data_IF_088872434864
#
_entry.id   IF_088872434864
#
_cell.length_a   1.000
_cell.length_b   1.000
_cell.length_c   1.000
_cell.angle_alpha   90.00
_cell.angle_beta   90.00
_cell.angle_gamma   90.00
#
_symmetry.space_group_name_H-M   'P 1'
#
loop_
_entity.id
_entity.type
_entity.pdbx_description
1 polymer ?
#
# COMPACT_ATOMS: atom_id res chain seq x y z
N UNK A 1 -1.08 30.41 40.87
CA UNK A 1 -0.37 29.64 39.73
C UNK A 1 -1.32 28.27 39.53
N UNK A 2 -2.28 28.54 38.59
CA UNK A 2 -3.28 27.61 38.17
C UNK A 2 -2.79 27.10 37.03
N UNK A 3 -2.51 25.76 37.24
CA UNK A 3 -2.05 24.98 35.48
C UNK A 3 -3.27 24.76 34.98
N UNK A 4 -3.21 25.03 33.32
CA UNK A 4 -4.78 25.02 32.78
C UNK A 4 -4.03 23.99 32.20
N UNK A 5 -5.08 22.12 32.29
CA UNK A 5 -5.12 21.55 31.33
C UNK A 5 -5.71 21.93 30.31
N UNK A 6 -5.01 21.43 29.06
CA UNK A 6 -5.11 21.57 27.98
C UNK A 6 -6.47 20.31 27.50
N UNK A 7 -7.75 20.33 27.34
CA UNK A 7 -8.77 19.48 26.87
C UNK A 7 -8.17 19.68 25.48
N UNK A 8 -7.19 18.40 24.91
CA UNK A 8 -7.91 18.09 23.86
C UNK A 8 -9.23 17.40 23.39
N UNK A 9 -10.01 18.49 22.55
CA UNK A 9 -11.22 17.62 22.36
C UNK A 9 -11.10 16.88 21.01
N UNK A 10 -11.06 15.27 21.66
CA UNK A 10 -11.33 14.49 20.68
C UNK A 10 -11.70 14.72 19.39
N UNK A 11 -11.40 14.49 18.12
CA UNK A 11 -12.33 14.68 16.89
C UNK A 11 -13.40 14.03 16.82
N UNK A 12 -14.79 14.21 16.39
CA UNK A 12 -15.47 13.17 15.89
C UNK A 12 -15.05 11.55 15.97
N UNK A 13 -15.53 9.92 16.26
CA UNK A 13 -14.85 9.12 16.25
C UNK A 13 -14.79 8.94 14.99
N UNK A 14 -13.73 8.10 14.65
CA UNK A 14 -13.67 7.42 13.30
C UNK A 14 -14.74 6.82 12.39
N UNK A 15 -15.10 6.96 11.35
CA UNK A 15 -16.28 6.12 11.25
C UNK A 15 -16.33 4.46 10.57
N UNK A 16 -14.65 4.37 10.60
CA UNK A 16 -14.26 2.82 10.13
C UNK A 16 -13.62 2.76 11.74
N UNK A 17 -13.55 3.36 12.81
CA UNK A 17 -13.43 2.84 14.34
C UNK A 17 -14.53 2.22 14.90
N UNK A 18 -15.94 2.33 14.14
CA UNK A 18 -17.09 1.97 14.78
C UNK A 18 -17.73 0.63 14.24
N UNK A 19 -18.30 -0.53 15.27
CA UNK A 19 -18.28 -1.51 14.56
C UNK A 19 -19.22 -1.49 13.23
N UNK A 20 -19.10 -2.44 11.99
CA UNK A 20 -19.76 -2.20 11.01
C UNK A 20 -21.00 -2.31 10.87
N UNK A 21 -21.77 -2.72 12.20
CA UNK A 21 -23.03 -2.86 12.57
C UNK A 21 -23.51 -1.61 12.80
N UNK A 22 -22.44 -0.63 13.78
CA UNK A 22 -23.19 0.28 13.77
C UNK A 22 -23.47 1.59 13.03
N UNK A 23 -23.27 1.58 11.44
CA UNK A 23 -23.36 2.17 10.53
C UNK A 23 -24.43 1.43 9.57
N UNK A 24 -25.82 2.19 9.17
CA UNK A 24 -26.85 1.79 8.16
C UNK A 24 -26.22 2.71 6.90
N UNK A 25 -26.37 1.77 5.69
CA UNK A 25 -26.52 2.06 4.20
C UNK A 25 -26.82 4.06 3.84
N UNK A 26 -28.15 3.77 4.63
CA UNK A 26 -29.41 4.90 4.85
C UNK A 26 -28.41 6.07 5.45
N UNK A 27 -27.63 5.72 6.69
CA UNK A 27 -27.07 6.73 7.20
C UNK A 27 -26.22 7.44 6.82
N UNK A 28 -25.36 6.59 6.16
CA UNK A 28 -23.90 6.68 4.79
C UNK A 28 -24.91 7.89 3.92
N UNK A 29 -25.88 8.13 3.16
CA UNK A 29 -26.31 8.16 1.99
C UNK A 29 -26.70 9.97 2.57
N UNK A 30 -27.35 10.02 3.82
CA UNK A 30 -28.22 10.87 4.65
C UNK A 30 -26.81 11.52 5.04
N UNK A 31 -25.33 11.34 6.17
CA UNK A 31 -24.57 12.16 5.83
C UNK A 31 -24.13 12.70 4.71
N UNK A 32 -23.90 12.16 3.38
CA UNK A 32 -23.57 12.95 1.62
C UNK A 32 -24.47 14.12 1.68
N UNK A 33 -25.59 13.45 1.58
CA UNK A 33 -26.78 14.62 1.19
C UNK A 33 -26.34 16.28 2.42
N UNK A 34 -26.21 16.37 3.56
CA UNK A 34 -25.89 17.06 3.98
C UNK A 34 -24.62 17.40 4.18
N UNK A 35 -23.50 17.06 3.73
CA UNK A 35 -22.32 17.23 3.40
C UNK A 35 -21.60 17.87 2.32
N UNK A 36 -22.85 18.31 1.64
CA UNK A 36 -22.48 18.59 0.17
C UNK A 36 -21.51 19.71 -0.18
N UNK A 37 -20.61 19.91 -0.71
CA UNK A 37 -19.77 20.87 -1.18
C UNK A 37 -19.02 21.26 -2.66
N UNK A 38 -19.16 22.69 -2.32
CA UNK A 38 -18.81 23.13 -4.04
C UNK A 38 -17.22 23.33 -4.21
N UNK A 39 -16.44 22.69 -5.34
CA UNK A 39 -15.23 22.61 -6.26
C UNK A 39 -15.04 24.14 -6.50
N UNK A 40 -16.08 24.34 -7.24
CA UNK A 40 -15.96 25.68 -8.28
C UNK A 40 -16.17 27.13 -7.11
N UNK A 41 -16.77 26.93 -6.24
CA UNK A 41 -17.10 28.01 -5.25
C UNK A 41 -15.59 28.29 -4.50
N UNK A 42 -14.34 27.40 -4.17
CA UNK A 42 -13.19 27.82 -3.28
C UNK A 42 -12.59 28.89 -4.56
N UNK A 43 -12.15 29.89 -3.64
CA UNK A 43 -11.42 31.66 -3.72
C UNK A 43 -10.38 31.07 -3.73
N UNK A 44 -9.08 30.55 -4.63
CA UNK A 44 -7.59 30.49 -4.57
C UNK A 44 -7.23 31.69 -4.89
N UNK A 45 -7.38 33.12 -4.65
CA UNK A 45 -6.73 34.17 -4.47
C UNK A 45 -6.16 34.30 -3.80
N UNK A 46 -6.29 34.22 -2.46
CA UNK A 46 -4.83 33.99 -1.27
C UNK A 46 -4.06 33.21 -1.74
N UNK A 47 -4.51 31.81 -1.90
CA UNK A 47 -3.64 30.23 -2.23
C UNK A 47 -2.65 30.82 -2.84
N UNK A 48 -2.92 31.22 -4.30
CA UNK A 48 -2.39 31.83 -5.64
C UNK A 48 -0.98 33.12 -4.63
N UNK A 49 -1.07 33.75 -4.15
CA UNK A 49 -0.38 34.89 -3.34
C UNK A 49 0.36 33.88 -2.48
N UNK A 50 0.26 33.12 -1.45
CA UNK A 50 0.84 32.63 -0.54
C UNK A 50 1.69 31.88 -1.44
N UNK A 51 1.62 30.97 -2.51
CA UNK A 51 2.14 30.10 -3.26
C UNK A 51 3.28 30.99 -3.88
N UNK A 52 3.23 31.95 -4.38
CA UNK A 52 4.69 32.89 -4.81
C UNK A 52 5.27 33.66 -4.19
N UNK A 53 4.48 33.90 -3.22
CA UNK A 53 5.48 34.89 -2.31
C UNK A 53 5.68 33.87 -0.83
N UNK A 54 4.97 32.86 -0.21
CA UNK A 54 5.32 32.68 1.32
C UNK A 54 6.10 30.93 0.83
N UNK A 55 6.01 30.31 0.01
CA UNK A 55 6.63 28.98 -0.17
C UNK A 55 7.78 29.22 -1.20
N UNK A 56 8.90 28.69 -0.45
CA UNK A 56 10.46 28.17 -0.81
C UNK A 56 9.96 27.35 -2.63
N UNK A 57 10.85 27.61 -3.68
CA UNK A 57 11.13 26.63 -4.94
C UNK A 57 11.07 25.23 -4.33
N UNK A 58 11.65 24.71 -3.11
CA UNK A 58 11.52 23.24 -2.83
C UNK A 58 10.24 23.01 -2.39
N UNK A 59 9.49 23.53 -1.28
CA UNK A 59 8.13 23.84 -0.66
C UNK A 59 7.06 23.08 -2.22
N UNK A 60 7.17 23.82 -3.04
CA UNK A 60 6.33 24.09 -3.93
C UNK A 60 6.43 22.56 -5.00
N UNK A 61 7.99 22.40 -5.17
CA UNK A 61 8.10 21.18 -5.82
C UNK A 61 7.89 19.49 -4.95
N UNK A 62 8.05 19.83 -3.56
CA UNK A 62 7.40 18.84 -2.78
C UNK A 62 6.00 18.51 -3.18
N UNK A 63 4.91 19.50 -2.91
CA UNK A 63 4.01 20.05 -2.72
C UNK A 63 3.23 19.46 -4.13
N UNK A 64 3.64 19.66 -5.39
CA UNK A 64 3.35 19.61 -6.94
C UNK A 64 4.03 17.97 -6.47
N UNK A 65 4.60 17.28 -6.19
CA UNK A 65 4.74 15.74 -6.00
C UNK A 65 4.04 14.93 -5.75
N UNK A 66 3.36 15.56 -3.94
CA UNK A 66 2.60 14.89 -3.39
C UNK A 66 1.00 15.06 -3.60
N UNK A 67 0.50 16.91 -4.22
CA UNK A 67 -0.65 16.63 -4.38
C UNK A 67 -1.25 16.11 -6.00
N UNK A 68 -0.06 16.50 -6.71
CA UNK A 68 -0.13 15.23 -8.28
C UNK A 68 -0.63 13.94 -8.16
N UNK A 69 -0.20 13.26 -6.71
CA UNK A 69 -0.70 11.77 -6.75
C UNK A 69 -1.74 12.02 -6.47
N UNK A 70 -2.27 12.61 -5.04
CA UNK A 70 -3.50 12.53 -4.47
C UNK A 70 -5.04 13.36 -6.36
N UNK A 71 -4.35 13.91 -7.12
CA UNK A 71 -5.32 14.10 -8.01
C UNK A 71 -4.99 13.31 -9.12
N UNK A 72 -4.36 12.85 -9.79
CA UNK A 72 -4.48 11.20 -10.25
C UNK A 72 -5.15 10.22 -10.05
N UNK A 73 -4.88 10.21 -8.50
CA UNK A 73 -5.74 8.93 -7.54
C UNK A 73 -7.61 9.55 -7.48
N UNK A 74 -7.60 11.01 -7.49
CA UNK A 74 -9.25 10.56 -7.47
C UNK A 74 -9.27 10.95 -8.77
N UNK A 75 -9.06 11.10 -9.97
CA UNK A 75 -9.40 11.15 -11.62
C UNK A 75 -9.52 9.60 -11.43
N UNK A 76 -8.40 8.88 -11.43
CA UNK A 76 -8.74 6.92 -11.21
C UNK A 76 -9.91 6.29 -10.77
N UNK A 77 -9.89 6.50 -9.55
CA UNK A 77 -11.21 6.09 -8.75
C UNK A 77 -12.27 6.72 -9.54
N UNK A 78 -12.94 7.60 -9.77
CA UNK A 78 -13.58 7.82 -10.69
C UNK A 78 -14.30 7.19 -11.69
N UNK A 79 -12.95 7.06 -12.27
CA UNK A 79 -13.22 6.27 -13.82
C UNK A 79 -13.87 4.88 -13.40
N UNK A 80 -13.19 4.24 -11.95
CA UNK A 80 -13.58 3.01 -12.09
C UNK A 80 -14.09 2.46 -11.29
N UNK A 81 -14.87 3.69 -10.53
CA UNK A 81 -16.67 2.85 -9.45
C UNK A 81 -18.00 2.24 -10.33
N UNK A 82 -17.70 2.55 -11.73
CA UNK A 82 -18.94 2.11 -12.24
C UNK A 82 -18.75 0.50 -12.53
N UNK A 83 -17.95 -0.48 -11.96
CA UNK A 83 -17.98 -1.82 -11.89
C UNK A 83 -18.48 -2.06 -10.36
N UNK A 84 -18.15 -1.94 -9.80
CA UNK A 84 -18.40 -2.11 -8.32
C UNK A 84 -20.12 -1.53 -8.01
N UNK A 85 -20.75 -0.66 -8.57
CA UNK A 85 -21.89 -0.08 -8.82
C UNK A 85 -22.46 -1.26 -9.42
N UNK A 86 -22.59 -1.66 -10.41
CA UNK A 86 -22.94 -3.35 -11.20
C UNK A 86 -23.24 -4.14 -10.30
N UNK A 87 -21.91 -4.61 -9.23
CA UNK A 87 -21.66 -5.65 -8.55
C UNK A 87 -22.24 -5.67 -7.33
N UNK A 88 -22.30 -3.92 -6.60
CA UNK A 88 -22.83 -4.14 -5.40
C UNK A 88 -24.34 -4.96 -5.52
N UNK A 89 -24.88 -5.55 -4.73
CA UNK A 89 -26.00 -6.90 -4.60
C UNK A 89 -27.37 -6.03 -4.00
N UNK A 90 -27.11 -4.93 -3.51
CA UNK A 90 -28.05 -4.25 -2.67
C UNK A 90 -28.29 -3.04 -3.49
N UNK A 91 -29.73 -2.21 -3.42
CA UNK A 91 -29.76 -1.14 -3.70
C UNK A 91 -29.48 0.03 -3.34
N UNK A 92 -29.08 -0.01 -2.01
CA UNK A 92 -28.90 1.06 -0.94
C UNK A 92 -27.30 0.88 -1.17
N UNK A 93 -26.62 -0.03 -1.36
CA UNK A 93 -25.07 0.25 -2.06
C UNK A 93 -24.99 0.84 -3.10
N UNK A 94 -25.57 0.63 -4.28
CA UNK A 94 -25.93 1.04 -5.56
C UNK A 94 -25.93 2.95 -5.35
N UNK A 95 -26.87 2.53 -4.76
CA UNK A 95 -27.30 4.62 -4.07
C UNK A 95 -25.87 5.60 -3.78
N UNK A 96 -25.28 4.85 -2.45
CA UNK A 96 -24.10 4.81 -1.94
C UNK A 96 -22.94 5.09 -2.97
N UNK A 97 -22.57 3.82 -3.69
CA UNK A 97 -21.27 4.00 -4.49
C UNK A 97 -21.42 5.13 -5.41
N UNK A 98 -22.69 5.31 -6.27
CA UNK A 98 -23.14 6.32 -7.10
C UNK A 98 -23.23 7.67 -6.90
N UNK A 99 -23.12 8.14 -5.69
CA UNK A 99 -22.67 9.50 -4.32
C UNK A 99 -21.19 9.37 -4.63
N UNK A 100 -20.55 8.33 -4.21
CA UNK A 100 -18.96 8.12 -3.79
C UNK A 100 -18.76 8.74 -5.18
N UNK A 101 -19.28 7.80 -6.65
CA UNK A 101 -18.51 8.20 -7.72
C UNK A 101 -18.80 10.36 -7.96
N UNK A 102 -20.02 10.61 -7.65
CA UNK A 102 -20.06 11.74 -7.46
C UNK A 102 -18.88 13.13 -6.82
N UNK A 103 -18.48 12.48 -5.27
CA UNK A 103 -17.73 12.79 -4.47
C UNK A 103 -16.16 13.26 -5.85
N UNK A 104 -15.67 11.80 -5.62
CA UNK A 104 -14.43 11.62 -6.46
C UNK A 104 -14.70 12.39 -7.80
N UNK A 105 -15.58 12.65 -8.40
CA UNK A 105 -15.26 13.46 -9.30
C UNK A 105 -15.22 14.88 -9.08
N UNK A 106 -15.50 15.45 -8.16
CA UNK A 106 -15.68 16.60 -7.55
C UNK A 106 -14.48 16.81 -7.03
N UNK A 107 -13.42 15.76 -6.30
CA UNK A 107 -12.26 15.87 -5.34
C UNK A 107 -11.33 16.24 -6.72
N UNK A 108 -11.43 15.35 -7.95
CA UNK A 108 -10.55 15.76 -9.47
C UNK A 108 -10.59 17.09 -9.45
N UNK A 109 -11.90 17.53 -9.64
CA UNK A 109 -11.83 18.73 -10.25
C UNK A 109 -11.84 20.07 -9.35
N UNK A 110 -11.32 19.71 -7.76
CA UNK A 110 -10.79 20.44 -6.66
C UNK A 110 -9.09 20.67 -7.32
N UNK A 111 -8.98 19.25 -7.12
CA UNK A 111 -7.43 19.29 -7.38
C UNK A 111 -6.34 19.75 -9.08
N UNK A 112 -7.59 19.83 -10.15
CA UNK A 112 -7.35 20.33 -11.47
C UNK A 112 -7.10 22.20 -10.73
N UNK A 113 -8.63 22.88 -10.47
CA UNK A 113 -8.32 24.07 -10.10
C UNK A 113 -7.08 24.20 -9.29
N UNK A 114 -6.72 23.72 -8.27
CA UNK A 114 -5.95 23.97 -7.39
C UNK A 114 -4.13 24.15 -8.39
N UNK A 115 -4.04 23.18 -8.81
CA UNK A 115 -3.12 22.75 -9.96
C UNK A 115 -2.44 23.65 -11.05
N UNK A 116 -3.98 24.21 -11.59
CA UNK A 116 -3.95 25.46 -12.77
C UNK A 116 -4.06 26.64 -12.18
N UNK A 117 -4.81 27.28 -11.05
CA UNK A 117 -4.79 28.41 -10.58
C UNK A 117 -3.80 28.67 -9.40
N UNK A 118 -3.06 27.74 -8.53
CA UNK A 118 -2.34 28.42 -8.03
C UNK A 118 -0.84 27.79 -8.36
N UNK A 119 -0.92 26.71 -8.82
CA UNK A 119 0.82 25.61 -9.24
C UNK A 119 1.52 26.24 -10.70
N UNK A 120 -0.12 26.90 -11.57
CA UNK A 120 0.54 27.16 -13.21
C UNK A 120 0.26 25.90 -13.91
N UNK A 121 0.25 24.65 -13.19
CA UNK A 121 0.53 23.12 -13.92
C UNK A 121 -1.04 23.36 -15.00
N UNK A 122 -0.88 22.49 -16.16
CA UNK A 122 -1.94 22.13 -16.86
C UNK A 122 -1.94 23.36 -17.62
N UNK A 123 -3.47 22.87 -18.88
CA UNK A 123 -4.24 23.80 -19.65
C UNK A 123 -5.31 24.27 -19.24
N UNK A 124 -5.62 24.11 -18.02
CA UNK A 124 -6.88 23.74 -17.31
C UNK A 124 -8.03 23.06 -17.88
N UNK A 125 -7.68 22.16 -18.99
CA UNK A 125 -8.37 20.66 -19.33
C UNK A 125 -8.29 19.63 -17.87
N UNK A 126 -8.76 18.80 -17.79
CA UNK A 126 -8.49 17.54 -16.88
C UNK A 126 -7.51 16.99 -17.72
N UNK A 127 -7.49 16.39 -18.80
CA UNK A 127 -6.77 15.52 -19.53
C UNK A 127 -5.10 16.26 -19.85
N UNK A 128 -5.04 17.85 -19.76
CA UNK A 128 -4.08 18.25 -19.96
C UNK A 128 -3.22 18.89 -18.34
N UNK A 129 -3.83 18.20 -17.30
CA UNK A 129 -3.61 18.41 -16.01
C UNK A 129 -3.04 17.51 -15.57
N UNK A 130 -3.47 16.27 -15.70
CA UNK A 130 -3.03 14.91 -15.44
C UNK A 130 -1.81 14.44 -16.38
N UNK A 131 -2.23 14.99 -17.37
CA UNK A 131 -0.46 14.75 -18.62
C UNK A 131 0.85 15.41 -17.86
N UNK A 132 0.37 16.47 -17.28
CA UNK A 132 1.37 16.95 -16.81
C UNK A 132 1.65 17.09 -15.68
N UNK A 133 1.38 16.50 -14.46
CA UNK A 133 2.20 15.39 -13.09
C UNK A 133 2.03 14.24 -13.42
N UNK A 134 1.97 13.73 -15.25
CA UNK A 134 1.80 12.03 -15.01
C UNK A 134 3.41 11.82 -14.85
N UNK A 135 4.81 12.52 -14.63
CA UNK A 135 5.97 12.41 -14.60
C UNK A 135 6.51 12.34 -12.96
N UNK A 136 5.54 12.88 -12.30
CA UNK A 136 5.50 12.57 -11.08
C UNK A 136 5.09 11.45 -10.32
N UNK A 137 4.24 10.85 -10.76
CA UNK A 137 3.98 9.26 -10.54
C UNK A 137 5.30 8.56 -10.47
N UNK A 138 5.14 7.84 -9.10
CA UNK A 138 5.94 6.68 -8.63
C UNK A 138 6.05 5.50 -9.45
N UNK A 139 6.46 4.55 -9.30
CA UNK A 139 6.37 3.29 -9.88
C UNK A 139 5.62 2.73 -9.24
N UNK A 140 5.53 2.69 -7.42
CA UNK A 140 4.53 1.78 -7.22
C UNK A 140 3.12 2.60 -6.76
N UNK A 141 3.56 3.81 -6.91
CA UNK A 141 1.64 4.13 -7.09
C UNK A 141 1.21 3.82 -8.72
N UNK A 142 1.45 3.45 -9.95
CA UNK A 142 1.47 3.22 -10.94
C UNK A 142 0.94 1.67 -10.60
N UNK A 143 1.70 0.89 -9.94
CA UNK A 143 1.79 -0.41 -10.20
C UNK A 143 0.09 -0.63 -9.29
N UNK A 144 -0.27 0.08 -8.23
CA UNK A 144 -1.22 0.00 -7.49
C UNK A 144 -2.61 0.70 -8.64
N UNK A 145 -2.55 1.15 -8.90
CA UNK A 145 -3.87 2.23 -9.90
C UNK A 145 -4.05 1.41 -11.26
N UNK A 146 -2.64 0.34 -11.56
CA UNK A 146 -3.13 -0.63 -12.67
C UNK A 146 -3.69 -1.91 -12.11
N UNK A 147 -3.31 -1.85 -11.46
CA UNK A 147 -4.28 -3.02 -10.25
C UNK A 147 -5.79 -2.59 -10.20
N UNK A 148 -5.72 -1.57 -9.56
CA UNK A 148 -7.23 -0.93 -9.75
C UNK A 148 -8.29 -1.33 -10.70
N UNK A 149 -7.31 -0.76 -12.24
CA UNK A 149 -7.96 -0.76 -13.55
C UNK A 149 -8.47 -1.97 -13.65
N UNK A 150 -7.42 -3.06 -13.62
CA UNK A 150 -7.59 -4.30 -14.08
C UNK A 150 -8.30 -4.69 -12.88
N UNK A 151 -8.63 -4.85 -11.97
CA UNK A 151 -9.70 -5.13 -10.80
C UNK A 151 -11.11 -4.79 -11.22
N UNK A 152 -11.32 -3.73 -11.47
CA UNK A 152 -12.19 -2.89 -12.34
C UNK A 152 -12.92 -3.74 -13.90
N UNK A 153 -12.14 -4.10 -14.44
CA UNK A 153 -12.34 -5.09 -15.95
C UNK A 153 -12.87 -6.29 -15.08
N UNK A 154 -11.65 -6.79 -14.08
CA UNK A 154 -12.75 -8.57 -13.72
C UNK A 154 -13.90 -8.30 -12.83
N UNK A 155 -13.66 -6.88 -12.29
CA UNK A 155 -15.67 -7.20 -11.95
C UNK A 155 -16.18 -6.91 -12.75
N UNK A 156 -16.10 -6.77 -13.44
CA UNK A 156 -17.48 -6.58 -14.71
C UNK A 156 -17.46 -7.96 -15.53
N UNK A 157 -16.64 -8.75 -15.59
CA UNK A 157 -16.75 -10.10 -16.22
C UNK A 157 -17.19 -10.94 -14.74
N UNK A 158 -16.86 -10.80 -13.62
CA UNK A 158 -16.78 -11.84 -12.24
C UNK A 158 -17.37 -10.66 -10.86
N UNK A 159 -18.86 -10.92 -10.94
CA UNK A 159 -18.96 -10.44 -9.92
C UNK A 159 -19.58 -11.06 -8.59
N UNK A 160 -18.64 -12.19 -8.38
CA UNK A 160 -19.16 -13.22 -7.09
C UNK A 160 -18.62 -12.13 -6.48
N UNK A 161 -19.30 -12.75 -4.81
CA UNK A 161 -19.05 -11.79 -3.59
C UNK A 161 -17.53 -11.72 -3.16
N UNK A 162 -16.58 -13.01 -3.34
CA UNK A 162 -15.33 -12.92 -2.89
C UNK A 162 -14.51 -11.79 -3.99
N UNK A 163 -15.00 -11.89 -5.26
CA UNK A 163 -14.17 -10.83 -6.28
C UNK A 163 -14.35 -9.62 -5.65
N UNK A 164 -16.16 -9.19 -5.65
CA UNK A 164 -16.40 -7.66 -5.11
C UNK A 164 -15.62 -7.86 -4.13
N UNK A 165 -15.62 -8.09 -2.55
CA UNK A 165 -14.64 -8.04 -1.86
C UNK A 165 -13.26 -8.31 -2.06
N UNK A 166 -12.47 -8.45 -2.85
CA UNK A 166 -10.86 -8.11 -3.31
C UNK A 166 -11.30 -6.86 -3.86
N UNK A 167 -12.12 -6.11 -4.45
CA UNK A 167 -12.27 -5.00 -4.94
C UNK A 167 -12.51 -4.16 -4.22
N UNK A 168 -13.29 -4.27 -3.21
CA UNK A 168 -13.51 -2.98 -2.17
C UNK A 168 -12.43 -3.27 -1.30
N UNK A 169 -12.12 -4.16 -1.02
CA UNK A 169 -10.13 -4.26 0.16
C UNK A 169 -9.07 -3.59 -0.80
N UNK A 170 -9.11 -3.50 -2.08
CA UNK A 170 -8.29 -2.56 -2.75
C UNK A 170 -8.05 -1.33 -2.70
N UNK A 171 -9.55 -0.51 -3.04
CA UNK A 171 -10.15 0.67 -3.28
C UNK A 171 -10.16 1.38 -1.72
N UNK A 172 -11.08 0.70 -1.13
CA UNK A 172 -11.98 1.49 -0.03
C UNK A 172 -10.33 1.23 1.23
N UNK A 173 -9.76 0.18 1.59
CA UNK A 173 -8.56 -0.41 2.73
C UNK A 173 -7.44 0.30 2.00
N UNK A 174 -7.15 0.06 1.16
CA UNK A 174 -5.58 0.06 0.26
C UNK A 174 -5.49 1.56 -0.15
N UNK A 175 -6.60 1.66 -1.20
CA UNK A 175 -5.80 3.02 -1.55
C UNK A 175 -6.88 4.17 -0.49
N UNK A 176 -7.64 4.50 -0.06
CA UNK A 176 -8.38 5.14 0.74
C UNK A 176 -7.50 5.37 2.19
N UNK A 177 -7.87 4.22 2.80
CA UNK A 177 -7.76 4.14 4.34
C UNK A 177 -6.48 4.03 4.41
N UNK A 178 -5.80 3.69 3.57
CA UNK A 178 -3.89 2.78 4.12
C UNK A 178 -2.91 3.76 3.42
N UNK A 179 -3.36 4.68 1.81
CA UNK A 179 -2.72 5.26 1.65
C UNK A 179 -3.02 6.90 1.49
N UNK A 180 -3.94 7.29 1.16
CA UNK A 180 -4.69 8.19 0.89
C UNK A 180 -5.05 9.11 2.57
N UNK A 181 -5.69 8.76 3.11
CA UNK A 181 -6.32 8.97 4.39
C UNK A 181 -4.77 9.36 5.51
N UNK A 182 -3.33 8.78 5.68
CA UNK A 182 -2.40 9.25 5.33
C UNK A 182 -1.82 10.45 5.76
N UNK A 183 -1.62 10.91 3.97
CA UNK A 183 -1.65 11.73 3.11
C UNK A 183 -1.99 12.94 3.51
N UNK A 184 -3.60 12.58 3.60
CA UNK A 184 -4.05 14.35 3.95
C UNK A 184 -4.22 14.62 5.34
N UNK A 185 -4.21 13.74 6.31
CA UNK A 185 -4.02 13.92 7.35
C UNK A 185 -2.90 14.88 7.71
N UNK A 186 -1.25 14.57 7.01
CA UNK A 186 -0.05 15.26 7.25
C UNK A 186 -0.46 16.60 6.01
N UNK A 187 -0.80 16.67 5.03
CA UNK A 187 -0.68 17.82 4.81
C UNK A 187 -1.61 18.96 5.39
N UNK A 188 -3.24 18.74 5.62
CA UNK A 188 -4.12 19.21 6.66
C UNK A 188 -3.35 19.73 8.14
N UNK A 189 -2.77 18.75 8.69
CA UNK A 189 -1.86 19.26 9.44
C UNK A 189 -0.89 20.26 9.70
N UNK A 190 -0.40 20.38 8.60
CA UNK A 190 1.09 21.26 8.24
C UNK A 190 0.59 22.53 7.29
N UNK A 191 -0.48 22.71 6.94
CA UNK A 191 -1.08 23.78 6.51
C UNK A 191 -1.70 24.35 7.30
N UNK A 192 -2.38 24.01 8.72
CA UNK A 192 -3.45 24.62 9.79
C UNK A 192 -1.76 25.12 10.15
N UNK A 193 -1.26 24.11 10.80
CA UNK A 193 0.36 24.82 11.73
C UNK A 193 1.14 26.26 11.02
N UNK A 194 0.92 26.19 9.40
CA UNK A 194 1.53 27.24 8.63
C UNK A 194 0.19 28.37 8.71
N UNK A 195 -0.81 28.08 8.82
CA UNK A 195 -1.46 28.99 8.68
C UNK A 195 -1.51 29.51 6.95
N UNK A 196 -1.44 28.57 6.09
CA UNK A 196 -0.95 28.40 4.62
C UNK A 196 -2.45 27.51 3.87
N UNK A 197 -2.55 28.43 2.46
CA UNK A 197 -3.14 27.85 1.59
C UNK A 197 -4.75 27.46 1.95
N UNK A 198 -5.58 28.47 2.34
CA UNK A 198 -6.91 28.31 2.95
C UNK A 198 -7.62 27.77 2.12
N UNK A 199 -8.17 28.16 1.14
CA UNK A 199 -9.19 27.35 0.23
C UNK A 199 -8.64 26.17 -0.24
N UNK A 200 -7.40 25.85 0.17
CA UNK A 200 -6.77 24.33 -0.43
C UNK A 200 -6.88 23.67 0.90
N UNK A 201 -6.88 24.19 2.07
CA UNK A 201 -7.06 23.78 3.43
C UNK A 201 -8.50 23.01 3.73
N UNK A 202 -9.20 24.34 2.91
CA UNK A 202 -10.94 23.94 3.45
C UNK A 202 -11.08 22.98 2.39
N UNK A 203 -10.86 23.01 1.25
CA UNK A 203 -10.95 21.67 0.18
C UNK A 203 -10.60 20.55 0.57
N UNK A 204 -9.61 20.04 1.34
CA UNK A 204 -8.81 19.01 1.75
C UNK A 204 -9.66 18.62 3.09
N UNK A 205 -10.06 19.47 3.81
CA UNK A 205 -10.90 19.13 5.01
C UNK A 205 -12.65 18.24 4.35
N UNK A 206 -12.89 19.25 3.57
CA UNK A 206 -14.32 18.57 2.99
C UNK A 206 -13.88 17.27 2.43
N UNK A 207 -12.73 16.67 1.37
CA UNK A 207 -12.15 15.77 0.67
C UNK A 207 -11.96 14.75 2.01
N UNK A 208 -11.25 14.96 2.84
CA UNK A 208 -11.07 13.90 4.07
C UNK A 208 -12.91 13.89 5.22
N UNK A 209 -13.28 14.36 5.11
CA UNK A 209 -15.15 14.16 5.48
C UNK A 209 -15.30 13.53 4.85
N UNK A 210 -15.73 13.30 3.43
CA UNK A 210 -16.39 12.50 2.37
C UNK A 210 -15.65 11.26 2.08
N UNK A 211 -14.24 11.10 2.22
CA UNK A 211 -13.06 9.66 2.46
C UNK A 211 -14.10 9.45 3.75
N UNK A 212 -13.79 9.62 4.92
CA UNK A 212 -14.88 8.78 6.23
C UNK A 212 -15.47 8.28 5.77
N UNK A 213 -16.62 8.78 5.03
CA UNK A 213 -18.15 8.18 4.57
C UNK A 213 -17.43 7.12 3.75
N UNK A 214 -16.18 7.11 2.36
CA UNK A 214 -16.11 5.97 1.39
C UNK A 214 -15.47 5.00 2.37
N UNK A 215 -14.35 5.59 3.43
CA UNK A 215 -13.79 4.55 4.00
C UNK A 215 -15.20 3.52 4.66
N UNK A 216 -16.24 4.09 5.15
CA UNK A 216 -16.98 3.77 6.32
C UNK A 216 -18.23 2.77 5.64
N UNK A 217 -18.19 3.14 4.42
CA UNK A 217 -19.11 2.60 3.67
C UNK A 217 -17.97 1.17 3.07
N UNK A 218 -17.41 1.05 2.63
CA UNK A 218 -15.93 -0.14 2.34
C UNK A 218 -15.75 -1.37 3.20
N UNK A 219 -15.46 -0.73 4.90
CA UNK A 219 -15.91 -1.19 5.76
C UNK A 219 -17.19 -2.23 6.28
N UNK A 220 -18.13 -1.46 6.08
CA UNK A 220 -19.57 -2.34 6.47
C UNK A 220 -19.93 -3.35 4.96
N UNK A 221 -19.54 -3.22 3.54
CA UNK A 221 -19.98 -3.74 2.38
C UNK A 221 -18.93 -4.78 2.76
N UNK A 222 -17.47 -4.61 3.25
CA UNK A 222 -16.88 -6.11 3.43
C UNK A 222 -16.73 -6.56 4.57
N UNK A 223 -17.52 -6.45 5.39
CA UNK A 223 -18.45 -7.19 6.44
C UNK A 223 -19.62 -7.76 6.50
N UNK A 224 -20.59 -7.11 5.19
CA UNK A 224 -21.66 -7.93 4.84
C UNK A 224 -21.43 -8.84 4.01
N UNK A 225 -20.03 -8.86 3.28
CA UNK A 225 -19.70 -9.89 2.17
C UNK A 225 -18.88 -10.56 2.85
N UNK A 226 -18.19 -10.57 3.79
CA UNK A 226 -17.43 -11.91 4.78
C UNK A 226 -18.56 -12.96 5.24
N UNK A 227 -19.34 -11.73 6.09
CA UNK A 227 -20.81 -12.85 6.40
C UNK A 227 -21.33 -13.56 5.69
N UNK A 228 -21.26 -13.55 4.13
CA UNK A 228 -22.44 -14.07 3.23
C UNK A 228 -21.41 -15.52 2.85
N UNK A 229 -19.84 -15.17 2.50
CA UNK A 229 -18.72 -16.56 2.41
C UNK A 229 -17.40 -15.85 3.10
N UNK A 230 -17.65 -16.78 4.15
CA UNK A 230 -16.66 -16.79 4.99
C UNK A 230 -15.73 -17.24 5.04
N UNK A 231 -15.53 -17.91 3.55
CA UNK A 231 -13.98 -18.20 3.46
C UNK A 231 -13.62 -18.19 2.21
N UNK A 232 -14.58 -17.97 1.36
CA UNK A 232 -13.70 -17.02 -0.07
C UNK A 232 -13.15 -15.99 -0.17
N UNK A 233 -14.33 -14.73 0.95
CA UNK A 233 -13.87 -13.28 1.10
C UNK A 233 -12.85 -13.20 1.60
N UNK A 234 -11.95 -13.83 2.58
CA UNK A 234 -10.57 -13.68 3.50
C UNK A 234 -9.65 -14.53 2.43
N UNK A 235 -9.53 -15.40 1.50
CA UNK A 235 -8.97 -15.79 0.85
C UNK A 235 -8.60 -14.81 -0.54
N UNK A 236 -9.89 -14.45 -1.02
CA UNK A 236 -9.38 -12.94 -2.02
C UNK A 236 -8.87 -11.85 -1.53
N UNK A 237 -9.57 -11.88 0.00
CA UNK A 237 -8.52 -10.34 0.48
C UNK A 237 -7.13 -10.72 0.61
N UNK A 238 -6.68 -12.00 1.56
CA UNK A 238 -5.70 -12.29 1.42
C UNK A 238 -4.59 -12.30 0.48
N UNK A 239 -5.03 -13.02 -0.93
CA UNK A 239 -4.44 -13.08 -2.22
C UNK A 239 -4.00 -11.35 -2.65
N UNK A 240 -5.25 -10.60 -2.86
CA UNK A 240 -4.87 -8.97 -2.70
C UNK A 240 -4.03 -8.33 -2.39
N UNK A 241 -4.09 -8.66 -0.86
CA UNK A 241 -3.07 -8.02 -0.28
C UNK A 241 -1.40 -8.51 -0.41
N UNK A 242 -1.02 -9.91 -0.90
CA UNK A 242 0.09 -10.47 -1.37
C UNK A 242 0.43 -9.80 -2.53
N UNK A 243 -0.54 -9.37 -2.86
CA UNK A 243 -0.19 -8.78 -4.32
C UNK A 243 0.12 -7.42 -4.67
N UNK A 244 -0.41 -6.35 -4.06
CA UNK A 244 -0.27 -5.66 -4.00
C UNK A 244 0.43 -4.48 -3.04
N UNK A 245 1.23 -5.75 -1.80
CA UNK A 245 1.78 -4.87 -0.79
C UNK A 245 3.18 -4.74 -0.58
N UNK A 246 3.70 -5.17 -1.49
CA UNK A 246 5.07 -5.33 -1.99
C UNK A 246 5.09 -3.88 -3.02
N UNK A 247 4.46 -3.08 -3.11
CA UNK A 247 4.43 -1.81 -4.04
C UNK A 247 3.93 -0.63 -3.06
N UNK A 248 3.01 -0.54 -2.01
CA UNK A 248 3.20 -0.03 -1.63
C UNK A 248 3.79 1.28 -0.88
N UNK A 249 4.97 -0.12 -0.10
CA UNK A 249 5.85 0.84 0.24
C UNK A 249 6.42 1.83 -0.84
N UNK A 250 6.53 1.64 -1.97
CA UNK A 250 6.93 2.97 -3.33
C UNK A 250 5.44 3.78 -3.35
N UNK A 251 4.96 3.59 -3.10
CA UNK A 251 3.48 4.75 -3.54
C UNK A 251 4.10 6.34 -3.11
N UNK A 252 4.61 6.31 -1.78
CA UNK A 252 5.04 7.44 -1.27
C UNK A 252 6.86 7.80 -1.31
N UNK A 253 7.10 7.13 -2.22
CA UNK A 253 8.39 7.01 -2.30
C UNK A 253 9.03 8.50 -3.27
N UNK A 254 10.12 9.39 -2.30
CA UNK A 254 10.07 10.72 -2.87
C UNK A 254 11.05 10.54 -3.81
N UNK A 255 11.25 11.55 -5.04
CA UNK A 255 11.99 11.72 -5.70
C UNK A 255 13.51 11.52 -5.57
N UNK A 256 14.22 10.32 -5.87
CA UNK A 256 15.23 9.96 -5.39
C UNK A 256 15.71 9.63 -4.04
N UNK A 257 14.60 9.12 -3.35
CA UNK A 257 14.37 9.03 -2.12
C UNK A 257 15.32 10.00 -1.10
N UNK A 258 14.95 11.46 -1.75
CA UNK A 258 15.01 12.40 -0.86
C UNK A 258 14.00 12.87 -0.15
N UNK A 259 14.33 12.38 1.41
CA UNK A 259 13.02 12.64 2.81
C UNK A 259 12.32 14.17 2.75
N UNK A 260 13.53 14.62 2.11
CA UNK A 260 13.14 16.42 2.54
C UNK A 260 11.95 16.27 1.93
N UNK A 261 11.25 15.35 0.67
CA UNK A 261 9.65 15.65 -0.09
C UNK A 261 8.90 15.49 0.99
N UNK A 262 8.92 14.52 1.97
CA UNK A 262 8.05 14.74 2.80
C UNK A 262 8.51 15.24 4.34
N UNK A 263 9.44 15.53 4.62
CA UNK A 263 9.80 16.21 6.02
C UNK A 263 9.45 17.73 5.46
N UNK A 264 9.40 17.81 4.85
CA UNK A 264 8.82 19.70 4.81
C UNK A 264 7.79 19.88 5.23
N UNK A 265 6.81 18.76 5.31
CA UNK A 265 5.35 18.51 5.57
C UNK A 265 5.52 18.35 7.10
N UNK A 266 6.52 18.14 7.87
CA UNK A 266 6.64 18.38 9.37
C UNK A 266 5.95 16.61 9.59
N UNK A 267 6.58 16.01 8.98
CA UNK A 267 6.16 14.19 8.93
C UNK A 267 7.74 13.09 8.12
N UNK A 268 7.46 12.18 9.13
CA UNK A 268 8.37 11.41 8.36
C UNK A 268 8.15 10.06 7.63
N UNK A 269 8.62 9.78 6.54
CA UNK A 269 8.12 8.52 5.63
C UNK A 269 7.77 7.37 6.58
N UNK A 270 8.29 6.91 7.71
CA UNK A 270 7.62 5.87 8.70
C UNK A 270 6.54 6.13 9.54
N UNK A 271 6.27 8.03 9.80
CA UNK A 271 4.87 8.12 10.15
C UNK A 271 4.10 7.82 9.67
N UNK A 272 4.21 8.24 7.83
CA UNK A 272 2.72 8.11 7.41
C UNK A 272 2.51 6.54 6.96
N UNK A 273 3.73 5.49 7.19
CA UNK A 273 3.84 4.11 7.06
C UNK A 273 3.02 3.42 7.70
N UNK A 274 3.65 3.65 9.11
CA UNK A 274 2.95 3.43 10.60
C UNK A 274 1.41 3.69 10.99
N UNK A 275 1.03 4.95 10.01
CA UNK A 275 -0.43 5.18 10.61
C UNK A 275 -1.10 4.67 9.02
N UNK A 276 -0.71 4.47 7.91
CA UNK A 276 -1.42 3.45 6.88
C UNK A 276 -1.40 2.32 7.05
N UNK A 277 -0.50 1.73 7.95
CA UNK A 277 -0.30 -0.06 8.36
C UNK A 277 -1.37 0.13 9.54
N UNK A 278 -1.76 0.98 10.58
CA UNK A 278 -2.71 0.94 11.40
C UNK A 278 -3.95 1.03 11.17
N UNK A 279 -4.52 1.79 10.10
CA UNK A 279 -5.70 2.04 9.42
C UNK A 279 -6.05 0.55 8.98
N UNK A 280 -5.38 0.36 8.07
CA UNK A 280 -5.15 -1.26 7.06
C UNK A 280 -5.69 -1.64 7.88
N UNK A 281 -4.86 -2.29 9.17
CA UNK A 281 -5.27 -3.30 10.36
C UNK A 281 -6.80 -3.06 11.03
N UNK A 282 -7.16 -2.30 10.98
CA UNK A 282 -8.15 -1.56 11.99
C UNK A 282 -9.32 -1.63 11.27
N UNK A 283 -9.74 -1.32 9.88
CA UNK A 283 -10.37 -1.50 9.23
C UNK A 283 -10.73 -2.84 8.65
N UNK A 284 -9.46 -3.92 8.31
CA UNK A 284 -9.96 -4.88 7.98
C UNK A 284 -10.75 -5.78 9.61
N UNK A 285 -9.97 -5.28 10.85
CA UNK A 285 -10.35 -6.22 11.85
C UNK A 285 -11.66 -5.99 12.06
N UNK A 286 -12.53 -4.33 11.58
CA UNK A 286 -13.95 -4.14 12.10
C UNK A 286 -14.64 -4.63 10.70
N UNK A 287 -14.10 -5.18 9.57
CA UNK A 287 -14.92 -5.58 9.00
C UNK A 287 -15.40 -7.18 8.73
N UNK A 288 -14.41 -7.40 10.46
CA UNK A 288 -14.81 -8.92 10.61
C UNK A 288 -13.47 -10.22 10.26
N UNK A 289 -12.59 -9.25 9.45
CA UNK A 289 -10.80 -10.20 9.02
C UNK A 289 -10.15 -10.50 10.26
N UNK A 290 -10.07 -11.66 9.98
CA UNK A 290 -8.94 -11.88 11.29
C UNK A 290 -7.66 -11.64 10.74
N UNK A 291 -6.97 -10.45 10.72
CA UNK A 291 -5.72 -9.92 10.05
C UNK A 291 -4.61 -10.81 10.20
N UNK A 292 -4.44 -11.12 11.83
CA UNK A 292 -3.49 -12.22 11.49
C UNK A 292 -3.26 -13.86 11.41
N UNK A 293 -4.52 -14.33 10.84
CA UNK A 293 -4.89 -15.36 10.55
C UNK A 293 -4.48 -15.06 8.95
N UNK A 294 -4.15 -14.06 8.31
CA UNK A 294 -4.74 -13.86 6.97
C UNK A 294 -2.94 -13.98 6.89
N UNK A 295 -3.29 -14.97 5.38
CA UNK A 295 -1.10 -15.06 5.31
C UNK A 295 -0.87 -14.21 4.66
N UNK A 296 -0.31 -13.49 5.43
CA UNK A 296 1.04 -12.12 4.85
C UNK A 296 1.53 -12.36 3.79
N UNK A 297 2.41 -11.37 3.39
CA UNK A 297 3.21 -11.37 2.16
C UNK A 297 4.34 -11.76 2.79
N UNK A 298 5.19 -12.76 1.57
CA UNK A 298 5.96 -13.29 2.30
C UNK A 298 7.63 -12.81 2.84
N UNK A 299 7.36 -11.29 2.35
CA UNK A 299 8.35 -10.03 2.80
C UNK A 299 8.12 -9.53 3.89
N UNK A 300 6.83 -9.61 4.71
CA UNK A 300 6.55 -9.39 5.78
C UNK A 300 6.36 -10.36 6.66
N UNK A 301 7.12 -10.74 7.81
CA UNK A 301 7.09 -12.03 8.14
C UNK A 301 6.24 -11.57 9.57
N UNK A 302 5.25 -12.62 10.03
CA UNK A 302 4.36 -11.90 11.42
C UNK A 302 5.10 -11.64 12.94
N UNK A 303 4.75 -10.33 13.42
CA UNK A 303 5.15 -10.46 14.85
C UNK A 303 5.77 -9.20 14.90
N UNK A 304 5.83 -8.69 13.80
CA UNK A 304 6.57 -6.86 13.56
C UNK A 304 6.20 -5.98 13.91
N UNK A 305 5.75 -5.15 14.31
CA UNK A 305 5.40 -3.79 14.99
C UNK A 305 5.17 -3.14 13.32
N UNK A 306 4.20 -2.13 13.58
CA UNK A 306 3.87 -1.33 12.10
C UNK A 306 5.26 -0.70 11.61
N UNK A 307 5.98 -0.08 12.73
CA UNK A 307 7.47 0.78 12.77
C UNK A 307 8.26 -0.13 11.94
N UNK A 308 8.60 -1.24 12.15
CA UNK A 308 9.55 -2.31 11.81
C UNK A 308 8.90 -2.87 10.18
N UNK A 309 7.89 -3.00 10.22
CA UNK A 309 7.32 -3.40 8.82
C UNK A 309 7.24 -2.15 7.83
N UNK A 310 7.26 -0.86 8.23
CA UNK A 310 7.24 0.32 7.60
C UNK A 310 8.82 0.40 7.17
N UNK A 311 10.00 0.43 8.26
CA UNK A 311 11.23 0.21 7.74
C UNK A 311 11.75 -1.24 7.08
N UNK A 312 11.09 -1.81 7.04
CA UNK A 312 11.86 -3.15 6.17
C UNK A 312 11.27 -2.62 5.05
N UNK A 313 10.24 -2.59 4.71
CA UNK A 313 9.66 -2.32 3.52
C UNK A 313 10.27 -1.20 2.61
N UNK A 314 10.44 -0.16 3.08
CA UNK A 314 11.70 0.85 2.80
C UNK A 314 12.82 0.76 2.76
N UNK A 315 13.51 -0.48 3.82
CA UNK A 315 14.53 -1.23 3.20
C UNK A 315 14.59 -1.95 2.14
N UNK A 316 13.75 -2.40 1.95
CA UNK A 316 13.69 -3.46 0.73
C UNK A 316 13.32 -2.98 -0.75
N UNK A 317 12.81 -1.60 -0.74
CA UNK A 317 12.34 -1.18 -1.60
C UNK A 317 13.18 -0.28 -2.75
N UNK A 318 14.10 0.31 -1.54
CA UNK A 318 15.36 1.12 -2.05
C UNK A 318 16.35 0.06 -2.39
N UNK A 319 16.34 -1.23 -1.99
CA UNK A 319 17.57 -2.22 -2.20
C UNK A 319 16.54 -2.93 -3.77
N UNK A 320 16.08 -2.63 -4.03
CA UNK A 320 15.47 -3.18 -5.42
C UNK A 320 14.62 -4.75 -5.16
N UNK A 321 15.30 -5.06 -3.68
CA UNK A 321 13.73 -6.65 -3.81
C UNK A 321 12.93 -6.30 -3.79
N UNK A 322 11.85 -5.17 -3.67
CA UNK A 322 10.19 -5.82 -3.66
C UNK A 322 10.17 -3.86 -4.75
N UNK A 323 9.06 -4.06 -4.95
CA UNK A 323 8.46 -3.21 -5.47
C UNK A 323 8.52 -3.07 -7.45
N UNK A 324 8.35 -2.32 -8.00
CA UNK A 324 9.58 -2.10 -9.47
C UNK A 324 10.76 -1.46 -9.23
N UNK A 325 11.73 -2.31 -9.98
CA UNK A 325 13.23 -2.54 -9.64
C UNK A 325 13.43 -1.28 -10.49
N UNK A 326 14.22 -0.58 -10.77
CA UNK A 326 14.51 0.51 -11.13
C UNK A 326 15.86 0.22 -11.62
N UNK A 327 16.46 -0.78 -11.13
CA UNK A 327 18.09 -0.81 -11.58
C UNK A 327 18.24 -2.52 -10.66
N UNK A 328 19.38 -3.14 -10.87
CA UNK A 328 20.11 -4.10 -10.31
C UNK A 328 19.58 -3.91 -8.22
N UNK A 329 19.48 -5.08 -7.58
CA UNK A 329 19.20 -5.21 -6.27
C UNK A 329 20.90 -4.79 -5.45
N UNK A 330 20.62 -4.05 -4.78
CA UNK A 330 21.71 -4.03 -4.02
C UNK A 330 22.66 -4.85 -3.48
N UNK A 331 23.79 -4.89 -2.87
CA UNK A 331 24.63 -6.02 -3.21
C UNK A 331 25.63 -5.64 -1.64
N UNK A 332 24.89 -4.41 -1.00
CA UNK A 332 25.61 -4.44 0.39
C UNK A 332 25.21 -5.46 1.72
N UNK A 333 25.81 -5.74 2.78
CA UNK A 333 26.45 -6.57 3.46
C UNK A 333 24.35 -6.37 4.53
N UNK A 334 24.37 -5.03 4.46
CA UNK A 334 22.78 -5.19 4.94
C UNK A 334 21.36 -5.50 4.23
N UNK A 335 21.87 -5.21 2.88
CA UNK A 335 20.31 -5.98 2.10
C UNK A 335 20.75 -6.98 2.37
N UNK A 336 21.95 -7.99 1.61
CA UNK A 336 22.26 -9.47 1.98
C UNK A 336 21.41 -9.51 3.32
N UNK A 337 21.75 -9.48 4.24
CA UNK A 337 21.23 -9.82 5.87
C UNK A 337 19.79 -10.08 6.05
N UNK A 338 19.40 -8.63 5.09
CA UNK A 338 17.98 -8.25 5.40
C UNK A 338 17.17 -9.30 4.26
N UNK A 339 17.75 -9.61 3.27
CA UNK A 339 17.29 -10.86 2.49
C UNK A 339 16.95 -12.28 3.12
N UNK A 340 18.47 -12.30 3.52
CA UNK A 340 18.56 -14.38 4.49
C UNK A 340 17.71 -14.11 5.69
N UNK A 341 17.39 -12.99 6.13
CA UNK A 341 16.53 -12.77 7.26
C UNK A 341 14.90 -13.30 6.84
N UNK A 342 14.77 -12.50 5.65
CA UNK A 342 12.97 -12.81 5.22
C UNK A 342 13.06 -14.50 4.59
N UNK A 343 14.30 -15.01 4.34
CA UNK A 343 14.38 -16.04 3.51
C UNK A 343 13.99 -17.53 4.59
N UNK A 344 14.69 -16.60 5.65
CA UNK A 344 14.32 -17.39 7.21
C UNK A 344 12.65 -17.50 7.55
N UNK A 345 12.29 -16.46 7.47
CA UNK A 345 10.95 -16.19 8.19
C UNK A 345 9.97 -16.70 7.06
N UNK A 346 10.66 -17.16 6.06
CA UNK A 346 9.45 -17.60 4.80
C UNK A 346 9.13 -19.49 5.14
N UNK A 347 10.14 -19.81 6.23
CA UNK A 347 10.18 -21.23 6.48
C UNK A 347 8.46 -21.37 6.89
N UNK A 348 8.03 -22.68 6.11
CA UNK A 348 6.61 -22.82 6.61
C UNK A 348 6.93 -23.81 8.11
N UNK A 349 6.45 -23.43 9.10
CA UNK A 349 6.32 -23.94 10.62
C UNK A 349 5.67 -25.58 10.28
N UNK A 350 4.83 -25.60 9.41
CA UNK A 350 4.34 -26.96 9.35
C UNK A 350 5.34 -27.90 8.04
N UNK A 351 6.33 -27.40 7.79
CA UNK A 351 7.36 -28.70 7.07
C UNK A 351 7.43 -29.94 7.16
N UNK A 352 6.88 -30.16 8.34
CA UNK A 352 6.79 -31.57 8.56
C UNK A 352 8.31 -32.37 8.50
N UNK A 353 9.07 -31.46 8.35
CA UNK A 353 10.54 -32.47 8.39
C UNK A 353 11.02 -33.09 9.58
N UNK A 354 11.49 -34.41 9.53
CA UNK A 354 11.61 -35.28 10.82
C UNK A 354 13.05 -35.26 11.06
N UNK A 355 14.06 -35.06 10.17
CA UNK A 355 15.59 -34.66 10.08
C UNK A 355 15.55 -33.50 9.51
N UNK A 356 17.00 -32.45 10.12
CA UNK A 356 17.44 -31.54 10.04
C UNK A 356 17.93 -31.00 8.67
N UNK A 357 18.02 -29.94 8.24
CA UNK A 357 18.34 -29.78 6.60
C UNK A 357 19.01 -28.73 6.85
N UNK A 358 20.33 -28.51 5.96
CA UNK A 358 21.12 -27.60 5.57
C UNK A 358 21.30 -27.15 3.92
N UNK A 359 20.83 -26.31 3.96
CA UNK A 359 20.49 -25.28 2.38
C UNK A 359 22.13 -24.12 2.16
N UNK A 360 23.13 -24.51 1.30
CA UNK A 360 24.44 -23.77 1.34
C UNK A 360 23.71 -22.86 -0.22
N UNK A 361 23.99 -21.55 0.11
CA UNK A 361 23.97 -20.54 -1.42
C UNK A 361 25.07 -20.54 -2.18
N UNK A 362 25.55 -20.55 -2.79
CA UNK A 362 26.64 -20.11 -3.78
C UNK A 362 26.65 -19.23 -4.46
N UNK A 363 27.07 -17.96 -4.46
CA UNK A 363 26.38 -16.95 -5.54
C UNK A 363 27.47 -16.83 -6.36
N UNK A 364 27.25 -16.39 -7.83
CA UNK A 364 28.31 -16.45 -8.87
C UNK A 364 29.02 -14.93 -9.31
N UNK A 365 28.21 -14.32 -8.23
CA UNK A 365 28.53 -12.81 -8.41
C UNK A 365 30.10 -12.70 -7.01
N UNK A 366 31.13 -12.56 -7.35
CA UNK A 366 32.10 -12.67 -6.47
C UNK A 366 32.34 -11.28 -5.31
N UNK A 367 31.35 -10.79 -5.18
CA UNK A 367 31.74 -10.04 -4.49
C UNK A 367 30.23 -10.00 -3.14
N UNK A 368 29.44 -11.17 -3.84
CA UNK A 368 28.59 -11.60 -2.87
C UNK A 368 29.13 -12.99 -1.79
N UNK A 369 28.91 -12.63 -0.29
CA UNK A 369 29.43 -13.95 -0.22
C UNK A 369 28.69 -15.36 -0.06
N UNK A 370 28.85 -16.37 0.12
CA UNK A 370 28.19 -17.73 0.32
C UNK A 370 27.21 -17.64 1.78
N UNK A 371 25.93 -17.99 1.40
CA UNK A 371 24.91 -18.39 2.99
C UNK A 371 24.35 -19.82 2.77
N UNK A 372 24.27 -19.92 4.29
CA UNK A 372 23.70 -21.07 4.96
C UNK A 372 22.53 -20.71 5.04
N UNK A 373 21.32 -21.77 5.42
CA UNK A 373 20.05 -22.09 6.13
C UNK A 373 20.29 -23.70 6.59
N UNK A 374 19.64 -23.16 8.01
CA UNK A 374 19.80 -24.77 8.49
C UNK A 374 18.32 -24.37 8.65
N UNK A 375 17.76 -25.48 8.66
CA UNK A 375 16.17 -26.19 8.95
C UNK A 375 16.66 -27.49 10.52
N UNK A 376 15.83 -26.94 11.24
CA UNK A 376 15.63 -27.55 12.02
C UNK A 376 14.11 -27.62 13.13
N UNK A 377 14.23 -29.16 13.55
CA UNK A 377 12.65 -28.70 14.66
C UNK A 377 12.98 -27.92 15.58
N UNK A 378 12.20 -26.69 15.28
CA UNK A 378 12.00 -25.35 16.33
C UNK A 378 12.99 -24.61 16.01
N UNK A 379 14.18 -24.79 15.73
CA UNK A 379 15.57 -23.52 15.37
C UNK A 379 16.15 -23.80 14.38
N UNK A 380 15.28 -22.48 13.45
CA UNK A 380 16.04 -22.66 12.15
C UNK A 380 16.71 -21.36 11.82
N UNK A 381 17.81 -21.31 11.11
CA UNK A 381 18.61 -20.10 11.22
C UNK A 381 19.51 -20.33 10.14
N UNK A 382 20.03 -18.63 9.90
CA UNK A 382 20.74 -18.47 8.80
C UNK A 382 22.12 -17.92 9.10
N UNK A 383 22.65 -17.98 8.17
CA UNK A 383 24.33 -17.60 8.49
C UNK A 383 25.22 -17.02 7.48
N UNK A 384 26.13 -16.31 7.14
CA UNK A 384 27.21 -16.31 6.45
C UNK A 384 28.39 -16.91 6.53
N UNK A 385 28.94 -17.29 5.19
CA UNK A 385 29.53 -18.57 4.88
C UNK A 385 29.92 -19.60 4.54
N UNK A 386 30.36 -20.58 4.20
CA UNK A 386 30.37 -21.98 3.90
C UNK A 386 30.21 -22.79 4.65
N UNK A 387 29.52 -24.10 4.65
CA UNK A 387 29.44 -24.77 6.37
C UNK A 387 29.65 -26.31 5.18
N UNK A 388 30.39 -27.35 5.55
CA UNK A 388 30.80 -28.57 5.78
C UNK A 388 28.91 -29.54 5.89
N UNK A 389 29.16 -30.05 4.66
CA UNK A 389 28.14 -31.38 4.76
C UNK A 389 26.85 -30.53 4.25
N UNK A 390 26.84 -29.56 3.82
CA UNK A 390 25.48 -28.99 3.57
C UNK A 390 24.37 -30.38 2.07
N UNK A 391 23.37 -30.45 2.93
CA UNK A 391 22.35 -31.09 1.87
C UNK A 391 21.94 -30.75 0.68
N UNK A 392 21.82 -29.36 0.18
CA UNK A 392 21.93 -28.86 -0.88
C UNK A 392 22.60 -28.05 -0.85
N UNK A 393 23.31 -27.56 -2.41
CA UNK A 393 23.83 -26.42 -2.83
C UNK A 393 23.02 -25.58 -3.73
N UNK A 394 22.70 -24.53 -3.50
CA UNK A 394 22.06 -23.61 -4.64
C UNK A 394 23.29 -22.81 -4.88
N UNK A 395 23.71 -22.84 -6.19
CA UNK A 395 24.32 -22.04 -7.25
C UNK A 395 23.55 -20.71 -8.12
N UNK A 396 23.84 -19.50 -7.98
CA UNK A 396 22.43 -18.38 -8.24
C UNK A 396 23.31 -17.21 -8.56
N UNK A 397 23.06 -16.50 -9.13
CA UNK A 397 23.54 -15.02 -9.22
C UNK A 397 22.60 -14.21 -8.05
N UNK A 398 22.81 -13.02 -7.28
CA UNK A 398 22.50 -12.41 -6.36
C UNK A 398 21.21 -11.96 -7.04
N UNK A 399 20.96 -11.26 -8.00
CA UNK A 399 19.64 -11.01 -9.08
C UNK A 399 18.94 -11.98 -9.00
N UNK A 400 19.23 -13.17 -9.68
CA UNK A 400 17.87 -14.04 -9.47
C UNK A 400 17.55 -14.68 -8.35
N UNK A 401 18.48 -14.69 -7.36
CA UNK A 401 17.71 -15.13 -5.62
C UNK A 401 17.24 -13.91 -5.61
N UNK A 402 17.40 -12.64 -5.36
CA UNK A 402 16.47 -11.56 -5.26
C UNK A 402 14.98 -11.46 -5.98
N UNK A 403 15.19 -12.49 -7.55
CA UNK A 403 14.29 -12.15 -7.80
C UNK A 403 13.32 -13.35 -7.53
N UNK A 404 13.83 -14.41 -7.41
CA UNK A 404 13.03 -15.11 -6.90
C UNK A 404 12.70 -15.37 -5.46
N UNK A 405 12.82 -14.60 -4.51
CA UNK A 405 12.46 -14.38 -3.12
C UNK A 405 11.51 -13.27 -3.48
N UNK A 406 11.41 -12.11 -3.87
CA UNK A 406 10.77 -11.26 -4.55
C UNK A 406 9.25 -11.77 -5.24
N UNK A 407 9.35 -13.23 -6.02
CA UNK A 407 8.66 -13.96 -6.67
C UNK A 407 8.38 -13.26 -8.39
N UNK A 408 9.32 -12.42 -8.53
CA UNK A 408 9.37 -12.00 -9.66
C UNK A 408 10.13 -13.45 -10.75
N UNK A 409 10.57 -14.15 -10.39
CA UNK A 409 11.13 -15.27 -10.88
C UNK A 409 10.78 -16.61 -10.39
N UNK A 410 10.22 -17.54 -11.02
CA UNK A 410 9.54 -19.00 -10.93
C UNK A 410 10.82 -19.66 -10.27
N UNK A 411 11.00 -20.18 -9.26
CA UNK A 411 12.06 -21.28 -8.91
C UNK A 411 12.06 -22.20 -9.87
N UNK A 412 11.40 -22.82 -10.40
CA UNK A 412 11.11 -24.06 -11.16
C UNK A 412 11.71 -23.59 -12.55
N UNK A 413 11.25 -22.32 -12.73
CA UNK A 413 11.60 -21.65 -14.33
C UNK A 413 13.35 -21.82 -14.17
N UNK A 414 13.57 -20.59 -13.17
CA UNK A 414 15.07 -20.85 -12.68
C UNK A 414 15.90 -21.57 -12.62
N UNK A 415 15.51 -22.93 -12.64
CA UNK A 415 15.91 -24.27 -12.58
C UNK A 415 16.25 -24.78 -14.34
N UNK A 416 15.06 -24.54 -14.65
CA UNK A 416 14.73 -25.42 -15.78
C UNK A 416 15.67 -24.19 -17.41
N UNK A 417 16.05 -23.20 -16.32
CA UNK A 417 16.31 -22.07 -17.57
C UNK A 417 18.15 -21.99 -17.15
N UNK A 418 18.50 -22.90 -15.94
CA UNK A 418 19.67 -23.36 -16.01
C UNK A 418 20.60 -22.04 -14.89
N UNK A 419 19.14 -20.58 -14.62
CA UNK A 419 19.65 -19.53 -13.45
C UNK A 419 20.11 -19.83 -12.09
N UNK A 420 19.61 -21.18 -11.21
CA UNK A 420 19.71 -21.74 -10.79
C UNK A 420 19.51 -23.27 -10.39
N UNK A 421 20.86 -23.29 -10.29
CA UNK A 421 21.89 -25.05 -10.50
C UNK A 421 21.34 -25.68 -8.74
N UNK A 422 20.80 -26.47 -8.70
CA UNK A 422 20.51 -27.14 -7.32
C UNK A 422 21.31 -28.63 -7.43
N UNK A 423 22.40 -28.74 -6.47
CA UNK A 423 23.08 -30.15 -6.19
C UNK A 423 23.41 -30.18 -4.39
N UNK A 424 22.80 -31.82 -4.51
CA UNK A 424 22.49 -32.57 -3.60
C UNK A 424 21.86 -34.04 -3.57
N UNK A 425 21.84 -34.10 -2.56
CA UNK A 425 20.55 -35.69 -2.45
C UNK A 425 19.59 -35.45 -2.93
N UNK A 426 18.93 -36.20 -3.93
CA UNK A 426 17.56 -35.99 -4.05
C UNK A 426 16.50 -35.88 -3.68
N UNK A 427 16.58 -37.12 -2.13
CA UNK A 427 15.53 -36.86 -1.66
C UNK A 427 15.21 -35.38 -0.23
N UNK A 428 16.69 -34.68 -0.40
CA UNK A 428 17.44 -33.41 0.14
C UNK A 428 16.48 -32.00 -0.70
N UNK A 429 16.71 -32.46 -2.51
CA UNK A 429 16.22 -31.60 -3.53
C UNK A 429 14.59 -31.70 -3.39
N UNK A 430 13.70 -32.91 -2.89
CA UNK A 430 12.51 -33.01 -2.83
C UNK A 430 12.04 -31.90 -1.67
N UNK A 431 12.54 -32.16 -0.73
CA UNK A 431 12.22 -31.42 0.88
C UNK A 431 12.52 -30.13 0.51
N UNK A 432 12.90 -29.12 -0.21
CA UNK A 432 13.28 -27.73 -0.28
C UNK A 432 12.19 -27.27 -0.62
N UNK A 433 11.36 -27.71 -1.75
CA UNK A 433 9.85 -27.00 -2.13
C UNK A 433 8.71 -27.65 -1.21
N UNK A 434 9.38 -28.23 0.27
CA UNK A 434 8.12 -28.38 1.32
C UNK A 434 8.49 -27.22 2.24
N UNK A 435 9.68 -26.95 2.23
CA UNK A 435 9.93 -25.71 3.55
C UNK A 435 9.41 -24.33 3.06
N UNK A 436 9.25 -24.33 2.12
CA UNK A 436 9.01 -22.61 1.42
C UNK A 436 7.31 -23.37 0.99
N UNK A 437 6.64 -22.21 1.56
CA UNK A 437 4.92 -22.40 1.07
C UNK A 437 4.65 -22.29 -0.73
N UNK A 438 4.20 -22.45 -1.09
CA UNK A 438 3.68 -21.87 -2.28
C UNK A 438 2.69 -21.18 -2.46
N UNK A 439 2.70 -20.18 -2.81
CA UNK A 439 1.69 -19.12 -2.92
C UNK A 439 0.50 -19.03 -3.67
#
# INVERSE_FOLDING_TARGET
>A
MASATSSTQAGPPDPGALPADAISYEDLYARWERGNWSAMELDFTEDARQWREDFTEFERRAAVWNYGLFFWGEDAVADNLTPYIDAAPRKEQKYFLTTQQVDEARHAVFFRRFMQEVCGIGDGSMAGGLQAIKPQLTSGFRMIFDRLDTMAEELRADRTPAKLAAAVALYHIVIEASLAQPGQHFICSYLERRNALPAFREGMQNIAADEQRHIGFGVKLLSDLNREDPVGVPRAVARLLREVTPYTSQVLMPPGWDDRYITVFGGTYDDVGVEGLNSMTTKLRSAGLAVETLPGPPIIPPGLTPLEISQRGRALAQAGVIGVAEGPAARDGETIALLFDTTLRQIDPGHGLTRGMTLQWEFTDPDVPAWHLRVENGANSVGQGEVAGADVRLRVSWQDWVDIVSTRLDPLRAIATGRLRARGNPLALSRVLRIFPRG
#
